data_IF_032422170088
#
_entry.id   IF_032422170088
#
_cell.length_a   1.000
_cell.length_b   1.000
_cell.length_c   1.000
_cell.angle_alpha   90.00
_cell.angle_beta   90.00
_cell.angle_gamma   90.00
#
_symmetry.space_group_name_H-M   'P 1'
#
loop_
_entity.id
_entity.type
_entity.pdbx_description
1 polymer ?
2 non-polymer ?
3 non-polymer ?
4 water ?
#
# COMPACT_ATOMS: atom_id res chain seq x y z
N UNK A 1 10.85 -17.90 3.46
CA UNK A 1 12.04 -17.64 4.33
C UNK A 1 11.76 -17.58 5.84
N UNK A 2 10.55 -17.97 6.29
CA UNK A 2 9.35 -18.39 5.54
C UNK A 2 8.47 -17.20 5.14
N UNK A 3 7.51 -17.46 4.26
CA UNK A 3 6.58 -16.44 3.78
C UNK A 3 5.63 -15.95 4.88
N UNK A 4 5.48 -14.64 4.95
CA UNK A 4 4.64 -14.00 5.96
C UNK A 4 3.29 -13.59 5.39
N UNK A 5 2.23 -14.02 6.08
CA UNK A 5 0.85 -13.67 5.70
C UNK A 5 0.59 -12.17 5.73
N UNK A 6 -0.37 -11.74 4.93
CA UNK A 6 -0.71 -10.33 4.81
C UNK A 6 -1.90 -9.97 5.69
N UNK A 7 -1.77 -8.86 6.42
CA UNK A 7 -2.86 -8.38 7.24
C UNK A 7 -3.86 -7.52 6.45
N UNK A 8 -4.90 -7.00 7.12
CA UNK A 8 -5.95 -6.28 6.40
C UNK A 8 -5.47 -4.99 5.73
N UNK A 9 -4.56 -4.26 6.37
CA UNK A 9 -4.02 -3.05 5.78
C UNK A 9 -3.16 -3.39 4.56
N UNK A 10 -2.39 -4.47 4.66
CA UNK A 10 -1.51 -4.86 3.56
C UNK A 10 -2.31 -5.29 2.34
N UNK A 11 -3.41 -6.00 2.58
CA UNK A 11 -4.30 -6.37 1.48
C UNK A 11 -5.00 -5.14 0.88
N UNK A 12 -5.52 -4.25 1.74
CA UNK A 12 -6.19 -3.05 1.25
C UNK A 12 -5.25 -2.20 0.42
N UNK A 13 -3.99 -2.11 0.83
CA UNK A 13 -2.98 -1.40 0.06
C UNK A 13 -2.84 -1.99 -1.33
N UNK A 14 -2.74 -3.32 -1.40
CA UNK A 14 -2.62 -3.99 -2.69
C UNK A 14 -3.77 -3.63 -3.61
N UNK A 15 -5.00 -3.74 -3.09
CA UNK A 15 -6.17 -3.48 -3.91
C UNK A 15 -6.19 -2.05 -4.41
N UNK A 16 -5.92 -1.09 -3.51
CA UNK A 16 -6.04 0.32 -3.89
C UNK A 16 -4.94 0.74 -4.86
N UNK A 17 -3.72 0.22 -4.66
CA UNK A 17 -2.64 0.55 -5.56
C UNK A 17 -2.91 -0.04 -6.95
N UNK A 18 -3.49 -1.24 -6.98
CA UNK A 18 -3.82 -1.85 -8.26
C UNK A 18 -4.95 -1.09 -8.97
N UNK A 19 -5.94 -0.61 -8.22
CA UNK A 19 -6.95 0.28 -8.82
C UNK A 19 -6.28 1.52 -9.39
N UNK A 20 -5.42 2.16 -8.61
CA UNK A 20 -4.75 3.38 -9.08
C UNK A 20 -3.99 3.15 -10.38
N UNK A 21 -3.32 2.01 -10.48
CA UNK A 21 -2.44 1.77 -11.62
C UNK A 21 -3.13 1.13 -12.81
N UNK A 22 -4.36 0.66 -12.64
CA UNK A 22 -5.05 -0.06 -13.72
C UNK A 22 -6.42 0.46 -14.12
N UNK A 23 -7.11 1.17 -13.24
CA UNK A 23 -8.36 1.78 -13.66
C UNK A 23 -8.12 2.76 -14.81
N UNK A 24 -9.02 2.72 -15.81
CA UNK A 24 -8.94 3.80 -16.80
C UNK A 24 -9.45 5.11 -16.21
N UNK A 25 -9.07 6.23 -16.80
CA UNK A 25 -9.64 7.53 -16.42
C UNK A 25 -10.72 7.94 -17.41
N UNK A 26 -11.56 8.90 -17.02
CA UNK A 26 -12.69 9.31 -17.84
C UNK A 26 -13.87 8.36 -17.66
N UNK A 27 -14.77 8.40 -18.63
CA UNK A 27 -16.07 7.72 -18.56
C UNK A 27 -16.03 6.20 -18.32
N UNK A 28 -14.97 5.55 -18.79
CA UNK A 28 -14.85 4.10 -18.65
C UNK A 28 -14.47 3.62 -17.23
N UNK A 29 -13.98 4.54 -16.40
CA UNK A 29 -13.56 4.21 -15.02
C UNK A 29 -14.63 3.48 -14.22
N UNK A 30 -15.86 3.98 -14.26
CA UNK A 30 -16.96 3.45 -13.44
C UNK A 30 -17.35 2.02 -13.83
N UNK A 31 -17.32 1.73 -15.12
CA UNK A 31 -17.61 0.40 -15.66
C UNK A 31 -16.72 -0.66 -15.01
N UNK A 32 -15.40 -0.43 -15.07
CA UNK A 32 -14.43 -1.35 -14.52
C UNK A 32 -14.51 -1.40 -13.00
N UNK A 33 -14.66 -0.25 -12.36
CA UNK A 33 -14.78 -0.19 -10.91
C UNK A 33 -15.95 -1.01 -10.38
N UNK A 34 -17.10 -0.93 -11.04
CA UNK A 34 -18.29 -1.65 -10.60
C UNK A 34 -18.07 -3.16 -10.63
N UNK A 35 -17.43 -3.64 -11.69
CA UNK A 35 -17.12 -5.06 -11.83
C UNK A 35 -16.06 -5.50 -10.82
N UNK A 36 -14.96 -4.75 -10.73
CA UNK A 36 -13.88 -5.15 -9.81
C UNK A 36 -14.31 -5.03 -8.34
N UNK A 37 -15.14 -4.05 -8.01
CA UNK A 37 -15.69 -3.94 -6.66
C UNK A 37 -16.46 -5.21 -6.26
N UNK A 38 -17.08 -5.84 -7.25
CA UNK A 38 -17.88 -7.04 -7.06
C UNK A 38 -17.02 -8.30 -7.21
N UNK A 39 -15.70 -8.14 -7.28
CA UNK A 39 -14.79 -9.29 -7.48
C UNK A 39 -15.13 -10.09 -8.74
N UNK A 40 -15.51 -9.37 -9.79
CA UNK A 40 -15.72 -9.95 -11.10
C UNK A 40 -14.54 -9.57 -11.98
N UNK A 41 -13.82 -10.58 -12.49
CA UNK A 41 -12.66 -10.34 -13.35
C UNK A 41 -13.13 -10.14 -14.79
N UNK A 42 -13.82 -9.03 -14.99
CA UNK A 42 -14.45 -8.67 -16.24
C UNK A 42 -14.28 -7.16 -16.43
N UNK A 43 -14.36 -6.66 -17.67
CA UNK A 43 -14.47 -7.45 -18.91
C UNK A 43 -13.17 -8.19 -19.23
N UNK A 44 -13.26 -9.11 -20.18
CA UNK A 44 -12.11 -9.90 -20.62
C UNK A 44 -11.26 -9.10 -21.62
N UNK A 45 -10.52 -8.14 -21.10
CA UNK A 45 -9.59 -7.34 -21.92
C UNK A 45 -8.31 -7.06 -21.15
N UNK A 46 -7.36 -6.39 -21.79
CA UNK A 46 -6.03 -6.21 -21.23
C UNK A 46 -6.01 -5.34 -19.98
N UNK A 47 -6.99 -4.44 -19.85
CA UNK A 47 -7.12 -3.64 -18.63
C UNK A 47 -7.36 -4.58 -17.44
N UNK A 48 -8.35 -5.46 -17.56
CA UNK A 48 -8.61 -6.43 -16.51
C UNK A 48 -7.47 -7.44 -16.37
N UNK A 49 -6.87 -7.89 -17.48
CA UNK A 49 -5.79 -8.88 -17.39
C UNK A 49 -4.66 -8.36 -16.50
N UNK A 50 -4.23 -7.13 -16.76
CA UNK A 50 -3.13 -6.57 -15.99
C UNK A 50 -3.52 -6.18 -14.58
N UNK A 51 -4.79 -5.81 -14.38
CA UNK A 51 -5.31 -5.61 -13.04
C UNK A 51 -5.20 -6.91 -12.23
N UNK A 52 -5.64 -8.01 -12.82
CA UNK A 52 -5.55 -9.32 -12.16
C UNK A 52 -4.10 -9.67 -11.82
N UNK A 53 -3.19 -9.47 -12.77
CA UNK A 53 -1.76 -9.73 -12.51
C UNK A 53 -1.26 -8.85 -11.34
N UNK A 54 -1.69 -7.59 -11.32
CA UNK A 54 -1.31 -6.69 -10.24
C UNK A 54 -1.72 -7.23 -8.87
N UNK A 55 -2.97 -7.69 -8.76
CA UNK A 55 -3.47 -8.14 -7.47
C UNK A 55 -2.82 -9.45 -7.08
N UNK A 56 -2.69 -10.38 -8.03
CA UNK A 56 -2.02 -11.65 -7.75
C UNK A 56 -0.59 -11.43 -7.27
N UNK A 57 0.10 -10.46 -7.87
CA UNK A 57 1.46 -10.13 -7.48
C UNK A 57 1.49 -9.49 -6.09
N UNK A 58 0.59 -8.54 -5.86
CA UNK A 58 0.58 -7.85 -4.56
C UNK A 58 0.20 -8.75 -3.40
N UNK A 59 -0.77 -9.64 -3.64
CA UNK A 59 -1.14 -10.61 -2.60
C UNK A 59 -0.11 -11.75 -2.48
N UNK A 60 0.84 -11.75 -3.41
CA UNK A 60 1.97 -12.70 -3.42
C UNK A 60 1.53 -14.15 -3.69
N UNK A 61 0.36 -14.26 -4.31
CA UNK A 61 -0.13 -15.52 -4.86
C UNK A 61 0.72 -15.92 -6.07
N UNK A 62 1.12 -14.92 -6.86
CA UNK A 62 2.03 -15.09 -7.97
C UNK A 62 3.38 -14.45 -7.62
N UNK A 63 4.47 -15.20 -7.84
CA UNK A 63 5.81 -14.67 -7.65
C UNK A 63 6.44 -14.35 -9.00
N UNK A 64 6.72 -13.06 -9.25
CA UNK A 64 7.24 -12.67 -10.57
C UNK A 64 8.67 -13.12 -10.87
N UNK A 65 9.47 -13.34 -9.83
CA UNK A 65 10.86 -13.77 -10.05
C UNK A 65 10.95 -15.25 -10.43
N UNK A 66 10.15 -16.06 -9.76
CA UNK A 66 10.03 -17.48 -10.09
C UNK A 66 9.06 -17.73 -11.25
N UNK A 67 8.26 -16.71 -11.60
CA UNK A 67 7.16 -16.87 -12.55
C UNK A 67 6.31 -18.09 -12.19
N UNK A 68 5.81 -18.09 -10.96
CA UNK A 68 5.15 -19.25 -10.38
C UNK A 68 3.98 -18.83 -9.51
N UNK A 69 2.91 -19.60 -9.59
CA UNK A 69 1.86 -19.57 -8.59
C UNK A 69 2.35 -20.28 -7.34
N UNK A 70 2.22 -19.61 -6.21
CA UNK A 70 2.80 -20.11 -4.96
C UNK A 70 1.73 -20.76 -4.10
N UNK A 71 1.37 -21.98 -4.48
CA UNK A 71 0.26 -22.72 -3.85
C UNK A 71 0.35 -22.84 -2.34
N UNK A 72 1.56 -23.07 -1.82
CA UNK A 72 1.72 -23.35 -0.41
C UNK A 72 1.57 -22.11 0.47
N UNK A 73 1.59 -20.93 -0.13
CA UNK A 73 1.33 -19.70 0.60
C UNK A 73 -0.12 -19.57 1.02
N UNK A 74 -1.03 -20.21 0.29
CA UNK A 74 -2.45 -20.11 0.61
C UNK A 74 -2.77 -20.66 2.01
N UNK A 75 -2.29 -21.87 2.33
CA UNK A 75 -2.52 -22.34 3.70
C UNK A 75 -1.85 -21.48 4.78
N UNK A 76 -0.72 -20.85 4.45
CA UNK A 76 -0.05 -19.95 5.40
C UNK A 76 -0.93 -18.71 5.66
N UNK A 77 -1.44 -18.11 4.58
CA UNK A 77 -2.37 -17.00 4.71
C UNK A 77 -3.59 -17.37 5.55
N UNK A 78 -4.16 -18.54 5.26
CA UNK A 78 -5.27 -19.07 6.04
C UNK A 78 -4.94 -19.25 7.52
N UNK A 79 -3.85 -19.95 7.81
CA UNK A 79 -3.48 -20.26 9.19
C UNK A 79 -3.30 -19.02 10.06
N UNK A 80 -2.77 -17.94 9.47
CA UNK A 80 -2.48 -16.73 10.23
C UNK A 80 -3.73 -16.05 10.82
N UNK A 81 -4.90 -16.26 10.21
CA UNK A 81 -6.12 -15.56 10.64
C UNK A 81 -7.32 -16.50 10.78
N UNK A 82 -7.08 -17.81 10.82
CA UNK A 82 -8.16 -18.80 10.80
C UNK A 82 -9.17 -18.69 11.94
N UNK A 83 -8.72 -18.21 13.09
CA UNK A 83 -9.63 -18.07 14.24
C UNK A 83 -10.58 -16.88 14.07
N UNK A 84 -10.24 -15.98 13.14
CA UNK A 84 -11.08 -14.83 12.84
C UNK A 84 -11.98 -15.11 11.63
N UNK A 85 -11.41 -15.63 10.55
CA UNK A 85 -12.17 -15.86 9.32
C UNK A 85 -13.14 -17.04 9.42
N UNK A 86 -12.74 -18.06 10.19
CA UNK A 86 -13.48 -19.32 10.25
C UNK A 86 -13.61 -20.05 8.90
N UNK A 87 -12.71 -19.74 7.98
CA UNK A 87 -12.67 -20.46 6.70
C UNK A 87 -12.38 -21.94 6.94
N UNK A 88 -12.90 -22.79 6.06
CA UNK A 88 -12.78 -24.24 6.26
C UNK A 88 -11.48 -24.79 5.67
N UNK A 89 -10.75 -25.57 6.47
CA UNK A 89 -9.48 -26.17 6.02
C UNK A 89 -9.62 -26.97 4.72
N UNK A 90 -10.72 -27.69 4.58
CA UNK A 90 -10.97 -28.49 3.37
C UNK A 90 -10.97 -27.62 2.11
N UNK A 91 -11.65 -26.48 2.18
CA UNK A 91 -11.74 -25.57 1.04
C UNK A 91 -10.40 -24.91 0.77
N UNK A 92 -9.68 -24.57 1.83
CA UNK A 92 -8.34 -23.99 1.70
C UNK A 92 -7.41 -24.94 0.94
N UNK A 93 -7.43 -26.22 1.31
CA UNK A 93 -6.66 -27.24 0.61
C UNK A 93 -7.04 -27.32 -0.87
N UNK A 94 -8.34 -27.27 -1.16
CA UNK A 94 -8.80 -27.32 -2.54
C UNK A 94 -8.35 -26.10 -3.35
N UNK A 95 -8.34 -24.92 -2.71
CA UNK A 95 -7.84 -23.69 -3.34
C UNK A 95 -6.35 -23.81 -3.64
N UNK A 96 -5.58 -24.25 -2.63
CA UNK A 96 -4.16 -24.55 -2.80
C UNK A 96 -3.92 -25.49 -4.00
N UNK A 97 -4.70 -26.57 -4.07
CA UNK A 97 -4.53 -27.56 -5.12
C UNK A 97 -4.87 -27.03 -6.49
N UNK A 98 -5.94 -26.23 -6.58
CA UNK A 98 -6.29 -25.58 -7.83
C UNK A 98 -5.19 -24.65 -8.32
N UNK A 99 -4.53 -23.94 -7.39
CA UNK A 99 -3.39 -23.11 -7.75
C UNK A 99 -2.17 -23.93 -8.22
N UNK A 100 -1.96 -25.09 -7.59
CA UNK A 100 -0.89 -25.99 -7.99
C UNK A 100 -1.06 -26.52 -9.42
N UNK A 101 -2.31 -26.57 -9.89
CA UNK A 101 -2.60 -27.01 -11.26
C UNK A 101 -2.41 -25.91 -12.28
N UNK A 102 -2.39 -24.65 -11.82
CA UNK A 102 -2.37 -23.50 -12.71
C UNK A 102 -1.03 -23.31 -13.43
N UNK A 103 -1.10 -22.96 -14.71
CA UNK A 103 0.09 -22.78 -15.54
C UNK A 103 0.30 -21.30 -15.85
N UNK A 104 1.34 -20.72 -15.27
CA UNK A 104 1.67 -19.30 -15.45
C UNK A 104 2.15 -18.98 -16.86
N UNK A 105 2.62 -20.01 -17.57
CA UNK A 105 3.14 -19.86 -18.95
C UNK A 105 4.16 -18.72 -18.99
N UNK A 106 3.93 -17.68 -19.80
CA UNK A 106 4.91 -16.61 -19.96
C UNK A 106 4.97 -15.62 -18.79
N UNK A 107 3.93 -15.63 -17.95
CA UNK A 107 3.81 -14.66 -16.88
C UNK A 107 3.19 -13.34 -17.31
N UNK A 108 2.79 -13.25 -18.57
CA UNK A 108 2.12 -12.04 -19.08
C UNK A 108 0.78 -11.86 -18.38
N UNK A 109 0.24 -10.65 -18.48
CA UNK A 109 -1.06 -10.37 -17.88
C UNK A 109 -2.11 -11.38 -18.34
N UNK A 110 -2.21 -11.60 -19.65
CA UNK A 110 -3.24 -12.48 -20.16
C UNK A 110 -3.03 -13.95 -19.74
N UNK A 111 -1.76 -14.39 -19.69
CA UNK A 111 -1.47 -15.77 -19.30
C UNK A 111 -1.88 -16.00 -17.83
N UNK A 112 -1.60 -15.02 -16.99
CA UNK A 112 -1.96 -15.13 -15.58
C UNK A 112 -3.47 -15.03 -15.38
N UNK A 113 -4.11 -14.11 -16.07
CA UNK A 113 -5.57 -14.02 -16.05
C UNK A 113 -6.23 -15.34 -16.49
N UNK A 114 -5.78 -15.88 -17.63
CA UNK A 114 -6.36 -17.13 -18.14
C UNK A 114 -6.18 -18.27 -17.15
N UNK A 115 -5.00 -18.38 -16.54
CA UNK A 115 -4.75 -19.44 -15.57
C UNK A 115 -5.58 -19.28 -14.28
N UNK A 116 -5.63 -18.05 -13.77
CA UNK A 116 -6.29 -17.83 -12.50
C UNK A 116 -7.81 -17.76 -12.59
N UNK A 117 -8.35 -17.42 -13.75
CA UNK A 117 -9.78 -17.17 -13.87
C UNK A 117 -10.68 -18.29 -13.32
N UNK A 118 -10.44 -19.55 -13.71
CA UNK A 118 -11.32 -20.59 -13.15
C UNK A 118 -11.11 -20.81 -11.65
N UNK A 119 -9.89 -20.59 -11.19
CA UNK A 119 -9.59 -20.71 -9.76
C UNK A 119 -10.35 -19.63 -8.99
N UNK A 120 -10.31 -18.40 -9.51
CA UNK A 120 -11.08 -17.30 -8.99
C UNK A 120 -12.59 -17.60 -8.99
N UNK A 121 -13.10 -18.08 -10.11
CA UNK A 121 -14.53 -18.35 -10.20
C UNK A 121 -15.00 -19.43 -9.22
N UNK A 122 -14.13 -20.39 -8.94
CA UNK A 122 -14.44 -21.45 -7.98
C UNK A 122 -14.31 -20.98 -6.52
N UNK A 123 -13.28 -20.18 -6.24
CA UNK A 123 -12.91 -19.88 -4.85
C UNK A 123 -13.01 -18.42 -4.49
N UNK A 124 -13.78 -17.64 -5.25
CA UNK A 124 -13.86 -16.20 -4.98
C UNK A 124 -14.22 -15.87 -3.53
N UNK A 125 -15.25 -16.51 -3.00
CA UNK A 125 -15.67 -16.20 -1.64
C UNK A 125 -14.61 -16.54 -0.61
N UNK A 126 -13.98 -17.71 -0.75
CA UNK A 126 -12.90 -18.10 0.14
C UNK A 126 -11.73 -17.11 0.03
N UNK A 127 -11.39 -16.71 -1.19
CA UNK A 127 -10.26 -15.80 -1.36
C UNK A 127 -10.52 -14.47 -0.68
N UNK A 128 -11.78 -14.03 -0.70
CA UNK A 128 -12.15 -12.80 -0.02
C UNK A 128 -12.07 -12.91 1.50
N UNK A 129 -12.30 -14.11 2.04
CA UNK A 129 -12.07 -14.34 3.47
C UNK A 129 -10.58 -14.36 3.77
N UNK A 130 -9.81 -15.12 3.00
CA UNK A 130 -8.38 -15.29 3.30
C UNK A 130 -7.60 -14.00 3.17
N UNK A 131 -7.92 -13.22 2.13
CA UNK A 131 -7.16 -12.02 1.79
C UNK A 131 -7.88 -10.71 2.13
N UNK A 132 -8.77 -10.76 3.12
CA UNK A 132 -9.34 -9.54 3.71
C UNK A 132 -10.00 -8.69 2.66
N UNK A 133 -10.80 -9.34 1.84
CA UNK A 133 -11.51 -8.72 0.73
C UNK A 133 -13.00 -8.50 0.93
N UNK A 134 -13.43 -8.39 2.18
CA UNK A 134 -14.79 -7.97 2.51
C UNK A 134 -14.70 -6.93 3.60
N UNK A 135 -15.65 -5.99 3.60
CA UNK A 135 -15.69 -4.95 4.64
C UNK A 135 -15.84 -5.58 6.03
N UNK A 136 -16.79 -6.50 6.18
CA UNK A 136 -17.09 -7.12 7.48
C UNK A 136 -15.92 -7.95 7.99
N UNK A 137 -15.29 -8.69 7.08
CA UNK A 137 -14.18 -9.56 7.46
C UNK A 137 -12.95 -8.73 7.85
N UNK A 138 -12.64 -7.72 7.05
CA UNK A 138 -11.51 -6.85 7.39
C UNK A 138 -11.74 -6.16 8.75
N UNK A 139 -12.98 -5.76 9.01
CA UNK A 139 -13.28 -5.09 10.29
C UNK A 139 -12.94 -6.02 11.46
N UNK A 140 -13.18 -7.32 11.29
CA UNK A 140 -12.88 -8.28 12.34
C UNK A 140 -11.36 -8.39 12.56
N UNK A 141 -10.59 -8.29 11.48
CA UNK A 141 -9.14 -8.29 11.59
C UNK A 141 -8.66 -7.06 12.37
N UNK A 142 -9.13 -5.87 12.01
CA UNK A 142 -8.72 -4.65 12.72
C UNK A 142 -9.07 -4.71 14.20
N UNK A 143 -10.27 -5.22 14.50
CA UNK A 143 -10.74 -5.32 15.89
C UNK A 143 -9.87 -6.28 16.71
N UNK A 144 -9.43 -7.37 16.10
CA UNK A 144 -8.56 -8.35 16.77
C UNK A 144 -7.10 -7.90 16.83
N UNK A 145 -6.71 -7.01 15.92
CA UNK A 145 -5.32 -6.60 15.78
C UNK A 145 -5.19 -5.08 15.85
N UNK A 146 -5.24 -4.50 17.06
CA UNK A 146 -5.17 -3.06 17.22
C UNK A 146 -3.84 -2.43 16.78
N UNK A 147 -2.82 -3.27 16.59
CA UNK A 147 -1.51 -2.77 16.11
C UNK A 147 -1.39 -2.59 14.59
N UNK A 148 -2.48 -2.83 13.87
CA UNK A 148 -2.56 -2.55 12.43
C UNK A 148 -3.09 -1.13 12.23
N UNK A 149 -2.48 -0.37 11.32
CA UNK A 149 -3.02 0.95 10.95
C UNK A 149 -4.46 0.82 10.46
N UNK A 150 -5.37 1.60 11.07
CA UNK A 150 -6.81 1.56 10.74
C UNK A 150 -7.14 2.40 9.51
N UNK A 151 -8.29 2.13 8.89
CA UNK A 151 -8.84 3.06 7.91
C UNK A 151 -9.14 4.37 8.65
N UNK A 152 -8.90 5.48 7.98
CA UNK A 152 -9.09 6.79 8.60
C UNK A 152 -7.91 7.31 9.38
N UNK A 153 -6.92 6.46 9.62
CA UNK A 153 -5.73 6.81 10.38
C UNK A 153 -4.57 6.95 9.41
N UNK A 154 -3.89 8.11 9.40
CA UNK A 154 -2.73 8.23 8.51
C UNK A 154 -1.55 7.43 9.06
N UNK A 155 -0.64 7.05 8.17
CA UNK A 155 0.57 6.42 8.65
C UNK A 155 1.33 7.35 9.57
N UNK A 156 1.29 8.65 9.29
CA UNK A 156 2.02 9.59 10.14
C UNK A 156 1.48 9.57 11.57
N UNK A 157 0.15 9.53 11.70
CA UNK A 157 -0.48 9.47 13.03
C UNK A 157 -0.25 8.12 13.72
N UNK A 158 -0.39 7.03 12.97
CA UNK A 158 -0.15 5.70 13.51
C UNK A 158 1.28 5.60 14.04
N UNK A 159 2.23 6.10 13.24
CA UNK A 159 3.63 6.02 13.60
C UNK A 159 4.00 6.96 14.75
N UNK A 160 3.40 8.15 14.80
CA UNK A 160 3.59 9.07 15.93
C UNK A 160 3.23 8.41 17.25
N UNK A 161 2.09 7.71 17.26
CA UNK A 161 1.57 7.06 18.47
C UNK A 161 2.56 6.01 19.00
N UNK A 162 3.26 5.34 18.10
CA UNK A 162 4.22 4.32 18.50
C UNK A 162 5.63 4.83 18.76
N UNK A 163 5.97 5.97 18.16
CA UNK A 163 7.29 6.59 18.36
C UNK A 163 7.39 7.36 19.67
N UNK A 164 6.31 8.05 20.03
CA UNK A 164 6.23 8.78 21.29
C UNK A 164 5.16 8.14 22.16
N UNK A 165 5.56 7.11 22.91
CA UNK A 165 4.63 6.37 23.76
C UNK A 165 5.12 6.35 25.22
N UNK A 166 6.06 7.24 25.53
CA UNK A 166 6.63 7.32 26.87
C UNK A 166 6.24 8.62 27.56
N UNK A 167 7.14 9.13 28.41
CA UNK A 167 6.89 10.37 29.12
C UNK A 167 7.10 11.62 28.27
N UNK A 168 8.03 11.52 27.31
CA UNK A 168 8.36 12.64 26.44
C UNK A 168 7.20 13.00 25.51
N UNK A 169 6.84 14.28 25.51
CA UNK A 169 5.80 14.83 24.65
C UNK A 169 6.17 14.63 23.18
N UNK A 170 5.20 14.28 22.35
CA UNK A 170 5.43 14.21 20.91
C UNK A 170 5.91 15.56 20.35
N UNK A 171 6.87 15.47 19.43
CA UNK A 171 7.35 16.66 18.72
C UNK A 171 6.25 17.21 17.82
N UNK A 172 5.22 16.40 17.58
CA UNK A 172 4.11 16.79 16.72
C UNK A 172 2.83 17.07 17.49
N UNK A 173 2.96 17.32 18.80
CA UNK A 173 1.81 17.55 19.68
C UNK A 173 0.82 18.62 19.22
N UNK A 174 1.32 19.75 18.73
CA UNK A 174 0.42 20.79 18.21
C UNK A 174 0.13 20.64 16.70
N UNK A 175 0.57 19.53 16.12
CA UNK A 175 0.52 19.28 14.68
C UNK A 175 1.92 18.95 14.18
N UNK A 176 2.00 18.04 13.21
CA UNK A 176 3.28 17.64 12.64
C UNK A 176 3.91 18.79 11.87
N UNK A 177 5.20 19.02 12.12
CA UNK A 177 5.96 19.98 11.33
C UNK A 177 7.23 19.30 10.80
N UNK A 178 8.08 20.09 10.18
CA UNK A 178 9.28 19.56 9.52
C UNK A 178 10.56 19.88 10.28
N UNK A 179 10.42 20.15 11.58
CA UNK A 179 11.59 20.40 12.43
C UNK A 179 12.44 19.13 12.51
N UNK A 180 13.73 19.28 12.23
CA UNK A 180 14.67 18.16 12.26
C UNK A 180 15.45 18.17 13.56
N UNK A 181 15.13 17.23 14.44
CA UNK A 181 15.75 17.17 15.77
C UNK A 181 16.79 16.06 15.89
N UNK A 182 16.74 15.10 14.98
CA UNK A 182 17.56 13.90 15.10
C UNK A 182 17.27 13.05 16.33
N UNK A 183 16.09 13.22 16.92
CA UNK A 183 15.75 12.47 18.12
C UNK A 183 15.48 11.01 17.78
N UNK A 184 15.69 10.09 18.76
CA UNK A 184 15.43 8.68 18.45
C UNK A 184 13.96 8.46 18.10
N UNK A 185 13.08 9.24 18.71
CA UNK A 185 11.65 9.13 18.45
C UNK A 185 11.31 9.57 17.02
N UNK A 186 11.86 10.69 16.59
CA UNK A 186 11.63 11.17 15.23
C UNK A 186 12.18 10.17 14.20
N UNK A 187 13.36 9.61 14.46
CA UNK A 187 13.93 8.64 13.53
C UNK A 187 13.03 7.41 13.42
N UNK A 188 12.50 6.96 14.56
CA UNK A 188 11.59 5.82 14.57
C UNK A 188 10.31 6.15 13.81
N UNK A 189 9.68 7.28 14.10
CA UNK A 189 8.47 7.68 13.38
C UNK A 189 8.69 7.71 11.87
N UNK A 190 9.80 8.31 11.44
CA UNK A 190 10.07 8.45 10.03
C UNK A 190 10.35 7.10 9.35
N UNK A 191 11.01 6.17 10.03
CA UNK A 191 11.18 4.82 9.48
C UNK A 191 9.81 4.15 9.28
N UNK A 192 8.97 4.25 10.30
CA UNK A 192 7.63 3.68 10.27
C UNK A 192 6.81 4.30 9.12
N UNK A 193 6.92 5.61 8.95
CA UNK A 193 6.20 6.29 7.88
C UNK A 193 6.73 5.91 6.51
N UNK A 194 8.06 5.91 6.33
CA UNK A 194 8.63 5.54 5.05
C UNK A 194 8.23 4.13 4.63
N UNK A 195 8.18 3.21 5.60
CA UNK A 195 7.73 1.85 5.29
C UNK A 195 6.23 1.82 4.96
N UNK A 196 5.43 2.58 5.72
CA UNK A 196 3.98 2.64 5.48
C UNK A 196 3.61 3.25 4.14
N UNK A 197 4.40 4.21 3.68
CA UNK A 197 4.19 4.86 2.38
C UNK A 197 4.85 4.10 1.23
N UNK A 198 5.53 2.99 1.57
CA UNK A 198 6.24 2.14 0.60
C UNK A 198 7.42 2.85 -0.07
N UNK A 199 7.92 3.89 0.57
CA UNK A 199 9.20 4.50 0.18
C UNK A 199 10.37 3.55 0.37
N UNK A 200 10.26 2.67 1.37
CA UNK A 200 11.27 1.67 1.67
C UNK A 200 10.58 0.40 2.07
N UNK A 201 11.25 -0.71 1.82
CA UNK A 201 10.79 -2.01 2.31
C UNK A 201 12.03 -2.82 2.70
N UNK A 202 11.87 -4.14 2.86
CA UNK A 202 12.98 -5.00 3.23
C UNK A 202 14.13 -5.02 2.22
N UNK A 203 13.88 -4.52 1.01
CA UNK A 203 14.92 -4.47 -0.03
C UNK A 203 15.59 -3.09 -0.12
N UNK A 204 15.12 -2.16 0.71
CA UNK A 204 15.72 -0.83 0.79
C UNK A 204 14.86 0.26 0.20
N UNK A 205 15.53 1.25 -0.37
CA UNK A 205 14.89 2.43 -0.93
C UNK A 205 14.18 2.15 -2.26
N UNK A 206 13.00 2.76 -2.42
CA UNK A 206 12.31 2.75 -3.70
C UNK A 206 12.27 4.17 -4.24
N UNK A 207 13.30 4.54 -5.01
CA UNK A 207 13.38 5.89 -5.55
C UNK A 207 12.11 6.21 -6.35
N UNK A 208 11.64 5.24 -7.12
CA UNK A 208 10.47 5.45 -7.98
C UNK A 208 9.21 5.80 -7.20
N UNK A 209 9.09 5.31 -5.96
CA UNK A 209 7.90 5.59 -5.16
C UNK A 209 7.88 7.02 -4.64
N UNK A 210 9.06 7.52 -4.28
CA UNK A 210 9.15 8.92 -3.87
C UNK A 210 8.88 9.83 -5.07
N UNK A 211 9.45 9.49 -6.23
CA UNK A 211 9.15 10.21 -7.48
C UNK A 211 7.65 10.22 -7.77
N UNK A 212 6.99 9.07 -7.59
CA UNK A 212 5.54 8.98 -7.83
C UNK A 212 4.78 10.04 -7.03
N UNK A 213 5.22 10.29 -5.80
CA UNK A 213 4.55 11.29 -4.97
C UNK A 213 4.70 12.71 -5.48
N UNK A 214 5.83 13.02 -6.10
CA UNK A 214 6.03 14.31 -6.74
C UNK A 214 5.19 14.41 -8.01
N UNK A 215 5.09 13.30 -8.74
CA UNK A 215 4.23 13.26 -9.93
C UNK A 215 2.78 13.51 -9.55
N UNK A 216 2.38 12.97 -8.41
CA UNK A 216 0.99 13.12 -7.94
C UNK A 216 0.63 14.54 -7.52
N UNK A 217 1.62 15.37 -7.23
CA UNK A 217 1.36 16.80 -6.98
C UNK A 217 1.69 17.67 -8.21
N UNK A 218 1.76 17.02 -9.37
CA UNK A 218 1.97 17.70 -10.65
C UNK A 218 3.33 18.39 -10.75
N UNK A 219 4.34 17.73 -10.21
CA UNK A 219 5.72 18.20 -10.28
C UNK A 219 6.62 17.18 -10.96
N UNK A 220 6.15 16.66 -12.09
CA UNK A 220 6.91 15.69 -12.88
C UNK A 220 8.27 16.23 -13.33
N UNK A 221 8.36 17.54 -13.52
CA UNK A 221 9.61 18.14 -13.98
C UNK A 221 10.72 18.07 -12.92
N UNK A 222 10.35 17.79 -11.67
CA UNK A 222 11.33 17.70 -10.57
C UNK A 222 11.96 16.32 -10.44
N UNK A 223 11.51 15.35 -11.24
CA UNK A 223 12.03 13.99 -11.12
C UNK A 223 13.56 13.89 -11.03
N UNK A 224 14.30 14.53 -11.98
CA UNK A 224 15.76 14.42 -11.90
C UNK A 224 16.35 14.97 -10.60
N UNK A 225 15.73 16.03 -10.06
CA UNK A 225 16.17 16.63 -8.80
C UNK A 225 15.87 15.73 -7.61
N UNK A 226 14.70 15.10 -7.62
CA UNK A 226 14.33 14.14 -6.58
C UNK A 226 15.36 13.00 -6.57
N UNK A 227 15.66 12.47 -7.75
CA UNK A 227 16.63 11.40 -7.87
C UNK A 227 18.01 11.82 -7.38
N UNK A 228 18.43 13.02 -7.77
CA UNK A 228 19.73 13.57 -7.37
C UNK A 228 19.85 13.75 -5.86
N UNK A 229 18.79 14.29 -5.24
CA UNK A 229 18.80 14.52 -3.79
C UNK A 229 18.91 13.20 -3.04
N UNK A 230 18.15 12.19 -3.48
CA UNK A 230 18.24 10.88 -2.85
C UNK A 230 19.60 10.22 -3.09
N UNK A 231 20.12 10.37 -4.30
CA UNK A 231 21.36 9.73 -4.69
C UNK A 231 22.55 10.27 -3.90
N UNK A 232 22.52 11.57 -3.62
CA UNK A 232 23.63 12.23 -2.94
C UNK A 232 23.49 12.18 -1.42
N UNK A 233 22.40 11.62 -0.94
CA UNK A 233 22.17 11.51 0.49
C UNK A 233 23.12 10.51 1.10
N UNK A 234 23.94 10.94 2.05
CA UNK A 234 24.74 9.96 2.80
C UNK A 234 23.87 9.40 3.93
N UNK A 235 23.99 8.11 4.13
CA UNK A 235 23.09 7.45 5.04
C UNK A 235 22.04 6.70 4.24
N UNK A 236 21.58 5.61 4.84
CA UNK A 236 20.62 4.75 4.18
C UNK A 236 19.39 4.48 5.06
N UNK A 237 19.26 5.24 6.14
CA UNK A 237 18.08 5.14 6.99
C UNK A 237 17.00 6.07 6.46
N UNK A 238 15.74 5.71 6.71
CA UNK A 238 14.61 6.56 6.33
C UNK A 238 14.82 8.01 6.76
N UNK A 239 15.24 8.21 8.02
CA UNK A 239 15.48 9.55 8.54
C UNK A 239 16.52 10.30 7.73
N UNK A 240 17.56 9.61 7.28
CA UNK A 240 18.59 10.26 6.45
C UNK A 240 18.02 10.85 5.17
N UNK A 241 17.21 10.05 4.47
CA UNK A 241 16.57 10.50 3.23
C UNK A 241 15.62 11.65 3.47
N UNK A 242 14.84 11.55 4.56
CA UNK A 242 13.93 12.60 4.98
C UNK A 242 14.66 13.93 5.20
N UNK A 243 15.77 13.89 5.95
CA UNK A 243 16.62 15.06 6.17
C UNK A 243 17.14 15.60 4.83
N UNK A 244 17.61 14.71 3.97
CA UNK A 244 18.12 15.17 2.68
C UNK A 244 17.06 15.92 1.87
N UNK A 245 15.84 15.39 1.84
CA UNK A 245 14.73 16.02 1.11
C UNK A 245 14.33 17.35 1.74
N UNK A 246 14.16 17.36 3.06
CA UNK A 246 13.72 18.55 3.77
C UNK A 246 14.74 19.68 3.66
N UNK A 247 16.03 19.35 3.69
CA UNK A 247 17.06 20.39 3.64
C UNK A 247 17.50 20.80 2.23
N UNK A 248 16.88 20.20 1.22
CA UNK A 248 17.19 20.47 -0.18
C UNK A 248 16.37 21.62 -0.75
N UNK A 249 16.69 22.00 -1.98
CA UNK A 249 15.91 23.01 -2.70
C UNK A 249 14.50 22.51 -3.04
N UNK A 250 14.26 21.21 -2.84
CA UNK A 250 12.92 20.61 -3.03
C UNK A 250 12.01 20.79 -1.82
N UNK A 251 12.54 21.35 -0.73
CA UNK A 251 11.84 21.43 0.56
C UNK A 251 10.32 21.56 0.48
N UNK A 252 9.83 22.65 -0.10
CA UNK A 252 8.38 22.89 -0.08
C UNK A 252 7.63 21.87 -0.91
N UNK A 253 8.22 21.46 -2.03
CA UNK A 253 7.56 20.47 -2.88
C UNK A 253 7.50 19.13 -2.18
N UNK A 254 8.58 18.76 -1.49
CA UNK A 254 8.54 17.55 -0.68
C UNK A 254 7.46 17.62 0.40
N UNK A 255 7.39 18.74 1.10
CA UNK A 255 6.36 18.89 2.14
C UNK A 255 4.98 18.67 1.53
N UNK A 256 4.73 19.27 0.37
CA UNK A 256 3.44 19.11 -0.28
C UNK A 256 3.18 17.67 -0.71
N UNK A 257 4.19 17.00 -1.23
CA UNK A 257 4.06 15.60 -1.67
C UNK A 257 3.81 14.67 -0.48
N UNK A 258 4.57 14.88 0.58
CA UNK A 258 4.51 14.05 1.80
C UNK A 258 3.20 14.29 2.54
N UNK A 259 2.73 15.54 2.59
CA UNK A 259 1.45 15.87 3.21
C UNK A 259 0.30 15.23 2.41
N UNK A 260 0.37 15.29 1.08
CA UNK A 260 -0.66 14.65 0.26
C UNK A 260 -0.67 13.14 0.50
N UNK A 261 0.50 12.53 0.60
CA UNK A 261 0.51 11.11 0.90
C UNK A 261 0.01 10.84 2.32
N UNK A 262 0.24 11.75 3.27
CA UNK A 262 -0.39 11.56 4.58
C UNK A 262 -1.90 11.38 4.45
N UNK A 263 -2.54 12.29 3.71
CA UNK A 263 -3.98 12.20 3.48
C UNK A 263 -4.35 10.88 2.82
N UNK A 264 -3.61 10.52 1.77
CA UNK A 264 -3.90 9.31 1.02
C UNK A 264 -3.71 8.07 1.89
N UNK A 265 -2.76 8.13 2.81
CA UNK A 265 -2.49 6.99 3.70
C UNK A 265 -3.57 6.80 4.74
N UNK A 266 -4.37 7.85 4.97
CA UNK A 266 -5.52 7.77 5.88
C UNK A 266 -6.77 7.31 5.17
N UNK A 267 -6.83 7.48 3.86
CA UNK A 267 -8.01 7.14 3.07
C UNK A 267 -7.54 6.45 1.80
N UNK A 268 -7.46 5.12 1.86
CA UNK A 268 -6.95 4.34 0.73
C UNK A 268 -7.83 4.46 -0.52
N UNK A 269 -9.05 4.93 -0.35
CA UNK A 269 -9.95 5.11 -1.49
C UNK A 269 -9.84 6.50 -2.12
N UNK A 270 -8.95 7.34 -1.60
CA UNK A 270 -8.92 8.75 -1.99
C UNK A 270 -8.90 9.02 -3.49
N UNK A 271 -8.00 8.34 -4.21
CA UNK A 271 -7.82 8.59 -5.63
C UNK A 271 -8.71 7.74 -6.53
N UNK A 272 -9.45 6.81 -5.93
CA UNK A 272 -10.06 5.72 -6.70
C UNK A 272 -11.21 6.14 -7.62
N UNK A 273 -11.96 7.16 -7.22
CA UNK A 273 -13.00 7.74 -8.07
C UNK A 273 -12.51 9.06 -8.69
N UNK A 275 -11.27 12.08 -7.49
CA UNK A 275 -10.44 13.04 -6.74
C UNK A 275 -8.96 13.01 -7.12
N UNK A 276 -8.42 14.18 -7.44
CA UNK A 276 -7.01 14.37 -7.72
C UNK A 276 -6.42 15.45 -6.81
N UNK A 277 -5.09 15.65 -6.87
CA UNK A 277 -4.46 16.69 -6.10
C UNK A 277 -4.98 18.08 -6.49
N UNK A 278 -5.28 18.88 -5.48
CA UNK A 278 -5.73 20.25 -5.70
C UNK A 278 -4.63 21.23 -5.28
N UNK A 279 -4.43 21.39 -3.98
CA UNK A 279 -3.40 22.27 -3.44
C UNK A 279 -3.18 21.96 -1.97
N UNK A 280 -2.11 22.53 -1.36
CA UNK A 280 -1.81 22.17 0.04
C UNK A 280 -2.93 22.51 1.03
N UNK A 281 -3.65 23.61 0.80
CA UNK A 281 -4.72 24.04 1.70
C UNK A 281 -5.89 23.04 1.69
N UNK A 282 -6.24 22.56 0.49
CA UNK A 282 -7.30 21.54 0.38
C UNK A 282 -6.89 20.24 1.09
N UNK A 283 -5.64 19.83 0.93
CA UNK A 283 -5.13 18.64 1.62
C UNK A 283 -5.31 18.77 3.14
N UNK A 284 -4.94 19.93 3.68
CA UNK A 284 -5.06 20.18 5.11
C UNK A 284 -6.51 20.12 5.57
N UNK A 285 -7.42 20.72 4.81
CA UNK A 285 -8.84 20.66 5.15
C UNK A 285 -9.38 19.22 5.15
N UNK A 286 -8.98 18.45 4.14
CA UNK A 286 -9.39 17.05 4.07
C UNK A 286 -8.83 16.23 5.25
N UNK A 287 -7.59 16.50 5.65
CA UNK A 287 -6.99 15.77 6.77
C UNK A 287 -7.68 16.03 8.10
N UNK A 288 -8.29 17.22 8.25
CA UNK A 288 -8.97 17.56 9.49
C UNK A 288 -10.15 16.63 9.79
N UNK A 289 -10.70 16.01 8.76
CA UNK A 289 -11.83 15.08 8.90
C UNK A 289 -11.39 13.70 9.39
N UNK A 290 -10.09 13.43 9.35
CA UNK A 290 -9.57 12.09 9.61
C UNK A 290 -8.61 12.10 10.79
N UNK A 291 -8.13 10.91 11.17
CA UNK A 291 -7.19 10.75 12.27
C UNK A 291 -5.77 10.93 11.73
N UNK A 292 -5.36 12.20 11.65
CA UNK A 292 -4.09 12.60 11.03
C UNK A 292 -3.28 13.49 11.99
N UNK A 293 -2.11 13.94 11.52
CA UNK A 293 -1.23 14.79 12.31
C UNK A 293 -1.36 16.27 11.93
N UNK A 294 -2.46 16.62 11.28
CA UNK A 294 -2.72 18.00 10.83
C UNK A 294 -2.91 18.96 12.02
N UNK A 295 -2.60 20.25 11.77
CA UNK A 295 -2.86 21.32 12.73
C UNK A 295 -4.32 21.75 12.69
N UNK A 296 -4.92 21.81 13.87
CA UNK A 296 -6.28 22.33 14.02
C UNK A 296 -6.27 23.74 14.58
X LIG B 1 -12.07 -2.30 5.02
X LIG B 1 -12.70 -1.93 3.83
X LIG B 1 -13.52 -0.81 3.74
X LIG B 1 -12.53 -2.75 2.53
X LIG B 1 -12.05 -4.16 2.86
X LIG B 1 -11.81 -4.91 1.55
X LIG B 1 -13.19 -5.17 0.91
X LIG B 1 -13.19 -5.39 -0.51
X LIG B 1 -11.97 -5.38 -1.43
X LIG B 1 -12.38 -4.60 -2.70
X LIG B 1 -12.77 -3.15 -2.42
X LIG B 1 -12.17 -2.27 -3.47
X LIG B 1 -11.59 -2.36 -1.85
X LIG B 1 -10.36 -2.29 -2.72
X LIG B 1 -10.89 -2.94 -3.99
X LIG B 1 -11.21 -4.41 -3.68
X LIG B 1 -11.37 -5.25 -4.95
X LIG B 1 -10.71 -6.53 -5.03
X LIG B 1 -10.94 -7.36 -6.27
X LIG B 1 -11.29 -6.61 -7.55
X LIG B 1 -9.93 -8.47 -6.50
X LIG B 1 -10.28 -9.45 -7.61
X LIG B 1 -9.29 -10.56 -7.93
X LIG B 1 -7.95 -10.18 -8.55
X LIG B 1 -6.96 -11.33 -8.79
X LIG C 1 8.37 -19.09 -0.56
X LIG C 1 6.91 -19.12 -0.49
X LIG C 1 8.92 -19.56 0.71
X LIG C 1 8.83 -17.72 -0.78
X LIG C 1 8.85 -19.95 -1.64
#
# INVERSE_FOLDING_TARGET
QPWKALDAEQALYVYKRCYEDHLPSGSDRKTYMTLWNAWRLEPNDAITHCYAKCVLTGLQIYDPQENAFKSDRIPVQYQAYKTITQSKQKEVTEYQKALAAANAKSGSCVDLYNAYLPVHNRFVNLSRQLYHGTVEGAAKIYAAMPEIKQKGESFHAYCEKRAWKGNKQSEWKNGRRYKLTGSPELKDAIDCIFRGLRYMDDTGLKVDEIVRDFNLINKSELEPEVRSVLASCKGSEAYDYYVCLVNSRLKQHFKNAFDFHELRSADYAYLLRGKVYENPEKVKEEMKKLNTTVHF
U46 OAX CAW OAY CAR CAQ CAP CAO CAN CAF CAD CAC CAB CAT OAS CAA CAE CAG CAH CAI OAU CAJ CAK CAL CAM CAV
SO4 S O1 O2 O3 O4
#
